data_IF_374971870681
#
_entry.id   IF_374971870681
#
_cell.length_a   1.000
_cell.length_b   1.000
_cell.length_c   1.000
_cell.angle_alpha   90.00
_cell.angle_beta   90.00
_cell.angle_gamma   90.00
#
_symmetry.space_group_name_H-M   'P 1'
#
loop_
_entity.id
_entity.type
_entity.pdbx_description
1 polymer ?
#
# COMPACT_ATOMS: atom_id res chain seq x y z
N UNK A 1 21.77 -13.37 14.40
CA UNK A 1 21.45 -12.76 12.64
C UNK A 1 20.27 -12.18 13.40
N UNK A 2 20.39 -11.11 12.51
CA UNK A 2 19.23 -10.33 12.17
C UNK A 2 18.46 -10.72 11.13
N UNK A 3 17.00 -11.47 11.94
CA UNK A 3 15.99 -11.48 10.59
C UNK A 3 15.77 -10.12 9.91
N UNK A 4 15.74 -9.99 8.65
CA UNK A 4 15.46 -9.26 7.67
C UNK A 4 14.22 -8.23 7.74
N UNK A 5 14.25 -7.02 8.03
CA UNK A 5 13.12 -6.51 8.06
C UNK A 5 11.62 -6.61 6.85
N UNK A 6 10.65 -7.10 7.01
CA UNK A 6 9.44 -6.96 6.41
C UNK A 6 9.63 -5.62 5.34
N UNK A 7 8.79 -5.91 4.27
CA UNK A 7 8.64 -4.97 3.32
C UNK A 7 7.21 -4.48 3.06
N UNK A 8 7.04 -3.17 3.43
CA UNK A 8 5.69 -2.64 3.73
C UNK A 8 5.34 -1.93 1.87
N UNK A 9 4.82 -2.39 1.67
CA UNK A 9 3.98 -1.91 -0.35
C UNK A 9 2.68 -0.82 0.35
N UNK A 10 2.84 0.36 0.23
CA UNK A 10 1.97 1.17 0.34
C UNK A 10 1.68 1.12 -1.75
N UNK A 11 0.66 0.80 -2.18
CA UNK A 11 -0.16 0.60 -3.59
C UNK A 11 -0.81 1.80 -4.20
N UNK A 12 -0.07 2.86 -4.75
CA UNK A 12 -0.82 4.28 -4.55
C UNK A 12 -1.07 5.03 -5.77
N UNK A 13 -2.13 5.14 -6.44
CA UNK A 13 -1.98 5.94 -7.46
C UNK A 13 -1.68 7.86 -7.36
N UNK A 14 -1.37 8.65 -8.25
CA UNK A 14 -1.03 9.76 -7.82
C UNK A 14 -1.91 10.63 -7.81
N UNK A 15 -2.11 11.84 -6.84
CA UNK A 15 -2.96 12.60 -6.70
C UNK A 15 -3.40 13.95 -7.73
N UNK A 16 -3.95 13.46 -8.71
CA UNK A 16 -4.14 14.36 -9.95
C UNK A 16 -5.75 14.56 -9.90
N UNK A 17 -6.06 15.91 -10.13
CA UNK A 17 -7.31 16.42 -10.58
C UNK A 17 -8.25 15.49 -11.42
N UNK A 18 -9.25 14.94 -11.09
CA UNK A 18 -9.71 13.89 -12.21
C UNK A 18 -9.63 12.87 -12.52
N UNK A 19 -8.62 12.40 -11.52
CA UNK A 19 -8.28 11.14 -11.91
C UNK A 19 -8.39 9.76 -10.78
N UNK A 20 -8.91 10.61 -9.50
CA UNK A 20 -8.41 9.71 -8.33
C UNK A 20 -10.45 9.91 -7.42
N UNK A 21 -10.74 8.55 -6.80
CA UNK A 21 -11.62 9.05 -5.51
C UNK A 21 -12.83 9.37 -6.37
N UNK A 22 -12.85 8.86 -7.92
CA UNK A 22 -14.25 8.97 -9.00
C UNK A 22 -15.38 8.95 -8.50
N UNK A 23 -15.41 8.06 -7.47
CA UNK A 23 -17.01 8.43 -6.72
C UNK A 23 -17.16 9.42 -6.35
N UNK A 24 -16.54 9.34 -4.88
CA UNK A 24 -16.37 10.40 -4.04
C UNK A 24 -16.63 12.27 -4.37
N UNK A 25 -15.81 11.98 -6.11
CA UNK A 25 -16.27 13.68 -6.82
C UNK A 25 -17.11 13.52 -7.29
N UNK A 26 -17.85 12.42 -7.48
CA UNK A 26 -19.29 12.82 -8.20
C UNK A 26 -20.29 13.57 -7.33
N UNK A 27 -20.28 13.50 -5.89
CA UNK A 27 -20.73 13.85 -4.70
C UNK A 27 -20.39 15.25 -4.43
N UNK A 28 -18.79 15.30 -4.04
CA UNK A 28 -18.21 16.27 -3.09
C UNK A 28 -17.12 17.57 -4.41
N UNK A 29 -17.03 16.60 -5.35
CA UNK A 29 -16.29 17.73 -7.26
C UNK A 29 -15.07 16.89 -7.33
N UNK A 30 -14.21 17.20 -8.02
CA UNK A 30 -12.87 16.90 -7.69
C UNK A 30 -11.70 17.33 -7.10
N UNK A 31 -11.45 18.54 -6.96
CA UNK A 31 -10.66 19.45 -5.84
C UNK A 31 -10.94 18.71 -4.61
N UNK A 32 -12.18 18.98 -3.93
CA UNK A 32 -12.13 17.93 -2.73
C UNK A 32 -11.84 16.57 -2.79
N UNK A 33 -12.17 15.62 -3.80
CA UNK A 33 -11.76 14.55 -3.63
C UNK A 33 -10.43 14.14 -4.09
N UNK A 34 -9.68 15.33 -4.56
CA UNK A 34 -8.19 15.56 -4.73
C UNK A 34 -7.51 15.58 -3.49
N UNK A 35 -8.19 16.82 -2.82
CA UNK A 35 -7.51 16.74 -1.73
C UNK A 35 -7.62 15.85 -0.14
N UNK A 36 -8.67 15.24 -0.60
CA UNK A 36 -9.21 13.69 0.31
C UNK A 36 -7.69 12.88 0.41
N UNK A 37 -8.07 12.21 -1.16
CA UNK A 37 -6.66 11.38 -1.73
C UNK A 37 -5.83 11.81 -1.00
N UNK A 38 -5.24 13.29 -1.39
CA UNK A 38 -3.63 13.40 -0.97
C UNK A 38 -3.43 13.51 0.62
N UNK A 39 -4.61 14.03 1.12
CA UNK A 39 -4.08 14.11 2.38
C UNK A 39 -4.03 12.75 3.50
N UNK A 40 -4.97 11.78 2.68
CA UNK A 40 -5.41 10.48 3.26
C UNK A 40 -3.63 9.69 3.07
N UNK A 41 -2.89 9.72 2.02
CA UNK A 41 -1.78 9.11 1.38
C UNK A 41 -0.91 10.29 2.25
N UNK A 42 -0.69 11.32 2.31
CA UNK A 42 0.63 11.78 2.92
C UNK A 42 0.29 10.90 4.71
N UNK A 43 -0.94 10.87 5.17
CA UNK A 43 -0.87 10.65 6.29
C UNK A 43 -0.58 9.24 6.95
N UNK A 44 -0.82 8.16 5.81
CA UNK A 44 -0.55 6.59 5.58
C UNK A 44 1.00 6.67 5.75
N UNK A 45 1.45 7.46 4.68
CA UNK A 45 3.09 7.49 4.12
C UNK A 45 3.84 7.85 5.71
N UNK A 46 3.30 9.05 6.20
CA UNK A 46 3.92 9.21 7.46
C UNK A 46 3.80 8.60 8.64
N UNK A 47 2.33 8.22 8.79
CA UNK A 47 2.45 7.27 9.87
C UNK A 47 3.46 5.99 9.82
N UNK A 48 2.91 5.28 9.20
CA UNK A 48 3.85 3.78 8.21
C UNK A 48 5.15 4.25 8.14
N UNK A 49 5.12 5.32 7.47
CA UNK A 49 6.77 4.82 6.74
C UNK A 49 7.78 5.11 8.30
N UNK A 50 7.11 5.93 9.45
CA UNK A 50 8.30 6.08 10.23
C UNK A 50 8.47 4.91 11.27
N UNK A 51 7.37 3.93 11.15
CA UNK A 51 7.45 2.73 11.98
C UNK A 51 9.38 1.84 11.55
N UNK A 52 9.90 1.64 12.48
CA UNK A 52 10.93 0.70 12.29
C UNK A 52 11.33 -0.31 12.22
N UNK A 53 9.61 -1.36 12.18
CA UNK A 53 9.36 -2.73 12.47
C UNK A 53 9.61 -3.31 10.74
N UNK A 54 9.38 -2.14 10.11
CA UNK A 54 9.15 -2.79 8.61
C UNK A 54 10.04 -1.57 7.85
N UNK A 55 10.30 -1.70 6.52
CA UNK A 55 10.73 -1.10 5.37
C UNK A 55 9.68 -0.89 4.58
N UNK A 56 9.35 0.85 4.37
CA UNK A 56 7.87 1.21 3.69
C UNK A 56 8.42 2.08 2.23
N UNK A 57 7.65 1.20 1.23
CA UNK A 57 8.21 1.57 0.12
C UNK A 57 6.66 2.20 -0.67
N UNK A 58 6.52 3.26 -1.46
CA UNK A 58 5.65 3.60 -2.35
C UNK A 58 5.60 2.46 -3.52
N UNK A 59 4.18 1.65 -4.37
CA UNK A 59 4.37 1.24 -5.76
C UNK A 59 3.15 2.48 -6.62
N UNK A 60 3.65 2.97 -7.18
CA UNK A 60 3.25 4.17 -7.60
C UNK A 60 2.90 3.60 -9.27
N UNK A 61 1.64 4.93 -9.88
CA UNK A 61 1.29 4.79 -10.96
C UNK A 61 0.79 6.44 -11.06
N UNK A 62 0.64 7.06 -11.75
CA UNK A 62 1.76 6.46 -13.54
C UNK A 62 3.33 6.58 -12.92
N UNK A 63 4.47 5.58 -13.50
CA UNK A 63 5.51 5.77 -12.94
C UNK A 63 6.54 6.69 -12.14
N UNK A 64 6.49 7.94 -13.29
CA UNK A 64 6.80 9.05 -13.14
C UNK A 64 6.61 9.72 -12.16
N UNK A 65 4.98 10.08 -11.51
CA UNK A 65 4.30 10.74 -11.01
C UNK A 65 4.63 11.33 -9.69
N UNK A 66 4.43 12.58 -9.58
CA UNK A 66 4.88 13.17 -7.91
C UNK A 66 4.18 12.97 -7.09
N UNK A 67 4.74 12.42 -5.72
CA UNK A 67 4.08 12.05 -4.63
C UNK A 67 4.09 12.76 -3.73
N UNK A 68 3.03 13.32 -2.55
CA UNK A 68 3.63 14.52 -1.77
C UNK A 68 4.23 13.66 0.01
N UNK A 69 5.27 12.72 -0.49
CA UNK A 69 6.31 11.72 0.16
C UNK A 69 7.45 11.60 0.01
N UNK A 70 8.53 11.77 0.88
CA UNK A 70 9.21 11.42 0.44
C UNK A 70 10.35 10.16 0.89
N UNK A 71 8.93 8.55 0.91
CA UNK A 71 9.38 6.85 0.89
C UNK A 71 10.01 7.22 -0.32
N UNK A 72 10.91 5.83 -0.54
CA UNK A 72 11.25 5.43 -2.25
C UNK A 72 9.90 4.93 -2.34
N UNK A 73 10.03 4.86 -3.74
CA UNK A 73 8.72 4.67 -5.24
C UNK A 73 9.42 3.49 -5.95
N UNK A 74 8.55 2.60 -6.22
CA UNK A 74 8.86 1.88 -7.51
C UNK A 74 7.97 1.69 -8.42
N UNK A 75 7.45 1.90 -9.42
CA UNK A 75 6.50 1.52 -10.26
C UNK A 75 6.05 0.37 -9.72
N UNK A 76 4.35 0.50 -10.86
CA UNK A 76 3.98 -0.83 -10.16
C UNK A 76 3.68 -1.19 -11.78
N UNK A 77 4.31 -0.62 -12.67
CA UNK A 77 4.21 -1.19 -14.04
C UNK A 77 3.12 -1.39 -15.02
N UNK A 78 3.17 -2.40 -16.04
CA UNK A 78 1.86 -2.38 -17.03
C UNK A 78 0.93 -4.04 -16.16
N UNK A 79 -0.05 -4.22 -17.07
CA UNK A 79 -1.17 -4.80 -16.68
C UNK A 79 -2.48 -4.62 -16.01
N UNK A 80 -3.32 -5.52 -15.27
CA UNK A 80 -4.06 -5.42 -14.48
C UNK A 80 -3.85 -5.10 -13.36
N UNK A 81 -5.00 -4.99 -12.47
CA UNK A 81 -4.30 -4.78 -10.99
C UNK A 81 -3.86 -5.60 -10.08
N UNK A 82 -3.86 -7.06 -10.71
CA UNK A 82 -3.89 -8.38 -9.98
C UNK A 82 -2.39 -8.66 -10.10
N UNK A 83 -1.86 -8.08 -11.22
CA UNK A 83 -0.40 -8.49 -12.21
C UNK A 83 0.71 -7.48 -11.50
N UNK A 84 0.13 -6.26 -10.95
CA UNK A 84 0.78 -5.38 -10.59
C UNK A 84 0.93 -5.58 -9.41
N UNK A 85 0.21 -5.75 -8.80
CA UNK A 85 0.24 -6.23 -7.08
C UNK A 85 1.12 -7.50 -6.69
N UNK A 86 0.82 -8.43 -7.46
CA UNK A 86 1.49 -9.56 -7.60
C UNK A 86 3.25 -9.42 -7.83
N UNK A 87 3.57 -8.23 -8.84
CA UNK A 87 4.56 -8.00 -9.10
C UNK A 87 5.51 -6.87 -7.69
N UNK A 88 4.38 -6.32 -7.60
CA UNK A 88 5.13 -5.02 -6.05
C UNK A 88 5.42 -6.63 -5.08
N UNK A 89 4.68 -7.46 -5.04
CA UNK A 89 4.88 -8.51 -3.42
C UNK A 89 5.85 -9.22 -4.07
N UNK A 90 6.26 -9.31 -4.87
CA UNK A 90 7.36 -10.48 -5.51
C UNK A 90 8.54 -9.83 -5.97
N UNK A 91 9.01 -8.33 -5.16
CA UNK A 91 10.11 -7.58 -5.80
C UNK A 91 11.16 -8.21 -5.01
N UNK A 92 10.89 -8.31 -3.88
CA UNK A 92 11.70 -8.65 -2.69
C UNK A 92 11.27 -9.91 -2.02
N UNK A 93 12.49 -10.89 -1.71
CA UNK A 93 12.09 -11.90 -1.05
C UNK A 93 11.51 -12.43 0.46
N UNK A 94 11.74 -11.23 0.82
CA UNK A 94 11.15 -11.11 2.44
C UNK A 94 10.17 -10.91 2.50
N UNK A 95 9.55 -11.12 3.18
CA UNK A 95 7.27 -10.98 3.77
C UNK A 95 7.33 -9.83 3.14
N UNK A 96 6.31 -9.69 2.31
CA UNK A 96 5.72 -8.60 2.09
C UNK A 96 4.71 -8.35 2.39
N UNK A 97 3.85 -7.26 2.70
CA UNK A 97 2.11 -6.38 3.24
C UNK A 97 2.42 -5.28 1.99
N UNK A 98 0.83 -5.62 1.55
CA UNK A 98 0.98 -4.89 0.73
C UNK A 98 -0.69 -3.98 0.79
N UNK A 99 -1.15 -2.67 0.97
CA UNK A 99 -1.83 -2.07 1.62
C UNK A 99 -2.35 -0.86 0.56
N UNK A 100 -3.64 -0.46 0.65
CA UNK A 100 -3.94 0.67 -0.47
C UNK A 100 -3.43 1.75 0.13
N UNK A 101 -3.28 2.58 -0.66
CA UNK A 101 -2.83 4.02 0.50
C UNK A 101 -4.07 5.39 0.85
N UNK A 102 -5.02 4.54 0.14
CA UNK A 102 -6.25 5.50 0.76
C UNK A 102 -7.03 4.94 1.48
N UNK A 103 -6.98 4.07 2.33
CA UNK A 103 -7.60 3.73 3.21
C UNK A 103 -7.55 4.05 4.52
N UNK A 104 -8.03 4.95 5.42
CA UNK A 104 -8.52 5.34 6.58
C UNK A 104 -8.90 4.48 7.63
N UNK A 105 -8.24 4.77 8.68
CA UNK A 105 -8.14 4.01 9.86
C UNK A 105 -6.99 2.18 9.75
N UNK A 106 -6.40 2.37 8.70
CA UNK A 106 -5.41 1.64 9.24
C UNK A 106 -4.20 2.31 9.82
N UNK A 107 -3.93 1.28 11.21
CA UNK A 107 -2.67 1.78 11.60
C UNK A 107 -1.93 0.79 11.74
N UNK A 108 -0.59 1.26 12.40
CA UNK A 108 0.49 0.09 12.53
C UNK A 108 0.45 -0.97 13.17
N UNK A 109 -0.76 -0.98 13.97
CA UNK A 109 -0.71 -2.40 14.74
C UNK A 109 -1.43 -3.19 13.74
N UNK A 110 -2.34 -2.86 12.47
CA UNK A 110 -2.95 -3.93 11.92
C UNK A 110 -1.55 -4.52 10.75
N UNK A 111 -0.73 -3.50 10.62
CA UNK A 111 0.25 -4.08 9.91
C UNK A 111 1.46 -5.10 10.50
N UNK A 112 1.61 -4.68 11.79
CA UNK A 112 1.94 -5.57 12.71
C UNK A 112 1.63 -7.17 13.06
N UNK A 113 0.22 -6.71 12.69
CA UNK A 113 -0.41 -8.30 12.91
C UNK A 113 -0.31 -9.22 11.76
N UNK A 114 -0.32 -8.34 10.76
CA UNK A 114 -0.61 -9.12 9.22
C UNK A 114 0.85 -9.60 9.32
N UNK A 115 1.92 -9.32 9.68
CA UNK A 115 3.64 -9.76 9.50
C UNK A 115 3.58 -10.82 10.66
N UNK A 116 2.83 -10.80 11.71
CA UNK A 116 3.43 -12.08 12.50
C UNK A 116 2.30 -12.79 11.95
N UNK A 117 1.56 -12.78 11.12
CA UNK A 117 0.17 -13.65 11.00
C UNK A 117 1.58 -14.68 9.81
N UNK A 118 2.48 -14.66 9.29
CA UNK A 118 3.42 -14.09 8.06
C UNK A 118 4.37 -15.11 8.41
N UNK A 119 4.59 -14.24 10.23
CA UNK A 119 5.94 -15.11 10.71
C UNK A 119 5.53 -16.88 11.37
N UNK A 120 4.77 -16.90 11.81
CA UNK A 120 4.09 -18.28 11.98
C UNK A 120 4.46 -19.36 11.17
N UNK A 121 3.31 -19.77 10.31
CA UNK A 121 3.12 -20.60 9.50
C UNK A 121 2.81 -20.32 8.41
N UNK A 122 2.17 -18.94 8.10
CA UNK A 122 1.36 -18.70 6.95
C UNK A 122 1.90 -18.43 6.29
N UNK A 123 1.92 -18.17 4.35
CA UNK A 123 2.37 -18.60 3.39
C UNK A 123 1.58 -17.12 2.87
N UNK A 124 0.60 -16.56 3.12
CA UNK A 124 -0.02 -15.58 2.87
C UNK A 124 -1.12 -15.13 4.01
N UNK A 125 -1.62 -13.62 4.19
CA UNK A 125 -2.70 -13.13 4.67
C UNK A 125 -3.32 -12.06 4.14
N UNK A 126 -4.34 -12.21 4.42
CA UNK A 126 -5.65 -11.52 3.98
C UNK A 126 -6.34 -10.64 4.40
N UNK A 127 -7.01 -9.43 4.33
CA UNK A 127 -7.51 -8.46 5.25
C UNK A 127 -8.62 -8.63 4.06
N UNK A 128 -9.65 -9.03 4.18
CA UNK A 128 -11.33 -8.59 3.57
C UNK A 128 -11.99 -7.20 4.07
N UNK A 129 -12.03 -6.80 2.53
CA UNK A 129 -12.75 -5.61 2.95
C UNK A 129 -14.51 -5.94 2.72
N UNK A 130 -15.09 -4.44 3.13
CA UNK A 130 -16.62 -5.25 3.19
C UNK A 130 -17.27 -5.34 1.73
N UNK A 131 -16.68 -4.65 0.75
CA UNK A 131 -17.13 -4.90 -0.54
C UNK A 131 -16.82 -6.33 -0.83
N UNK A 132 -16.06 -7.16 -0.17
CA UNK A 132 -15.64 -8.80 -1.27
C UNK A 132 -14.46 -8.44 -1.52
N UNK A 133 -13.71 -6.91 -1.76
CA UNK A 133 -12.39 -7.25 -2.10
C UNK A 133 -11.55 -7.64 -0.82
N UNK A 134 -10.17 -6.88 -0.86
CA UNK A 134 -9.12 -6.90 0.25
C UNK A 134 -8.12 -5.58 0.18
N UNK A 135 -8.07 -5.42 1.29
CA UNK A 135 -7.77 -4.20 2.17
C UNK A 135 -6.12 -4.18 2.41
N UNK A 136 -5.93 -5.43 2.40
CA UNK A 136 -4.17 -5.71 2.72
C UNK A 136 -4.46 -7.39 2.17
N UNK A 137 -2.97 -7.26 1.54
CA UNK A 137 -2.40 -8.99 1.44
C UNK A 137 -0.73 -8.58 1.81
N UNK A 138 -0.69 -10.18 1.93
CA UNK A 138 0.77 -10.45 2.77
C UNK A 138 1.10 -12.15 2.17
N UNK A 139 2.44 -11.93 1.80
CA UNK A 139 3.06 -13.04 1.40
C UNK A 139 4.30 -13.23 2.07
N UNK A 140 4.27 -14.09 2.82
CA UNK A 140 5.79 -15.11 3.46
C UNK A 140 6.88 -14.95 2.33
N UNK A 141 7.90 -15.22 3.37
CA UNK A 141 9.23 -15.26 2.57
C UNK A 141 9.36 -16.50 1.81
N UNK A 142 9.70 -16.37 0.57
CA UNK A 142 9.75 -17.48 -0.72
C UNK A 142 11.19 -17.52 -0.73
N UNK A 143 11.31 -18.64 -1.13
CA UNK A 143 12.58 -19.39 -1.35
C UNK A 143 12.94 -19.57 -2.92
#
# INVERSE_FOLDING_TARGET
MSVRRGLLILFARAPRLGTVKRRLAREVGDLAALRFHRATLREMARRLGRDRRWRTVLAVTPDRARFPTALPRVPQGRGDLGERMARALARDRRRAVLVGSDIPGIGAADIAAAFRALDGRGDAVFGPAEDGGYWLVGLGVRR
#
